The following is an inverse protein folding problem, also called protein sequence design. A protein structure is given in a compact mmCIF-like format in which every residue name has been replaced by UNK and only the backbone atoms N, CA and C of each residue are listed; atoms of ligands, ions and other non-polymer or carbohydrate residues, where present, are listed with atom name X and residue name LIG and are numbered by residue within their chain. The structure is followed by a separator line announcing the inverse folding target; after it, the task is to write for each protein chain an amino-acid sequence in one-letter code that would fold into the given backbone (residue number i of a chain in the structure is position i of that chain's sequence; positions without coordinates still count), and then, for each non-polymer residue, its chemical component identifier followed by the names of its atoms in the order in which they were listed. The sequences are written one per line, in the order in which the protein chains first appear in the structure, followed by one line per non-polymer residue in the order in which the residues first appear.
data_IF_112640883703
#
_entry.id   IF_112640883703
#
_cell.length_a   1.000
_cell.length_b   1.000
_cell.length_c   1.000
_cell.angle_alpha   90.00
_cell.angle_beta   90.00
_cell.angle_gamma   90.00
#
_symmetry.space_group_name_H-M   'P 1'
#
loop_
_entity.id
_entity.type
_entity.pdbx_description
1 polymer ?
#
# COMPACT_ATOMS: atom_id res chain seq x y z
N UNK A 1 -20.40 -9.45 12.36
CA UNK A 1 -18.66 -9.61 13.08
C UNK A 1 -18.11 -8.34 13.10
N UNK A 2 -17.79 -7.63 14.51
CA UNK A 2 -17.25 -6.39 14.52
C UNK A 2 -15.65 -7.14 14.81
N UNK A 3 -14.37 -6.34 14.18
CA UNK A 3 -13.07 -6.85 15.00
C UNK A 3 -12.29 -4.99 14.25
N UNK A 4 -11.56 -4.72 15.13
CA UNK A 4 -10.22 -3.64 14.99
C UNK A 4 -9.60 -3.57 13.52
N UNK A 5 -9.76 -2.48 13.29
CA UNK A 5 -9.34 -1.94 11.89
C UNK A 5 -7.79 -2.07 11.32
N UNK A 6 -7.08 -2.40 12.55
CA UNK A 6 -5.45 -2.34 12.75
C UNK A 6 -5.53 -3.95 12.02
N UNK A 7 -6.22 -5.17 12.28
CA UNK A 7 -6.05 -6.42 11.62
C UNK A 7 -5.94 -6.19 10.23
N UNK A 8 -6.49 -5.55 9.37
CA UNK A 8 -6.12 -4.85 8.08
C UNK A 8 -5.32 -4.14 7.99
N UNK A 9 -4.71 -3.57 8.46
CA UNK A 9 -3.89 -2.19 8.44
C UNK A 9 -2.30 -2.80 8.25
N UNK A 10 -2.36 -3.45 9.22
CA UNK A 10 -0.74 -4.00 9.72
C UNK A 10 0.05 -4.68 8.76
N UNK A 11 -1.07 -5.67 7.53
CA UNK A 11 -0.15 -6.57 7.02
C UNK A 11 0.27 -5.14 5.54
N UNK A 12 -0.55 -4.56 5.44
CA UNK A 12 -0.56 -3.23 4.15
C UNK A 12 0.79 -2.48 4.43
N UNK A 13 0.59 -2.30 6.10
CA UNK A 13 1.98 -1.65 6.79
C UNK A 13 3.19 -1.86 6.24
N UNK A 14 3.35 -3.12 6.38
CA UNK A 14 4.47 -4.17 6.45
C UNK A 14 5.12 -4.42 4.97
N UNK A 15 4.20 -4.60 4.22
CA UNK A 15 4.38 -4.68 3.07
C UNK A 15 4.75 -3.16 1.97
N UNK A 16 4.23 -2.34 2.54
CA UNK A 16 4.52 -1.01 2.76
C UNK A 16 5.91 -0.39 2.57
N UNK A 17 6.30 -1.04 3.96
CA UNK A 17 8.00 -1.24 4.52
C UNK A 17 8.80 -2.09 4.08
N UNK A 18 8.74 -2.95 3.18
CA UNK A 18 9.49 -3.97 2.33
C UNK A 18 9.72 -3.02 0.74
N UNK A 19 8.76 -2.56 0.31
CA UNK A 19 8.31 -2.06 -0.86
C UNK A 19 9.26 -0.65 -0.71
N UNK A 20 9.51 0.07 0.46
CA UNK A 20 9.95 1.13 0.63
C UNK A 20 11.39 1.25 0.69
N UNK A 21 12.17 -0.19 1.20
CA UNK A 21 13.57 -1.26 1.09
C UNK A 21 13.82 -1.07 -0.52
N UNK A 22 12.84 -1.81 -1.29
CA UNK A 22 13.62 -2.27 -2.68
C UNK A 22 13.33 -0.45 -3.34
N UNK A 23 12.98 0.65 -3.54
CA UNK A 23 12.79 1.70 -3.44
C UNK A 23 13.99 2.55 -3.25
N UNK A 24 14.54 2.10 -2.14
CA UNK A 24 15.64 2.77 -1.86
C UNK A 24 16.98 1.68 -2.19
N UNK A 25 16.65 0.75 -2.26
CA UNK A 25 17.68 0.03 -3.12
C UNK A 25 18.26 0.17 -4.64
N UNK A 26 16.78 0.70 -5.14
CA UNK A 26 17.20 1.26 -6.68
C UNK A 26 17.61 2.43 -6.55
N UNK A 27 17.21 3.14 -5.61
CA UNK A 27 17.86 4.92 -5.34
C UNK A 27 19.10 4.71 -5.22
N UNK A 28 19.74 3.64 -5.06
CA UNK A 28 21.25 3.25 -4.46
C UNK A 28 21.44 2.95 -5.80
N UNK A 29 21.43 2.07 -6.69
CA UNK A 29 21.70 1.52 -7.79
C UNK A 29 21.51 2.54 -8.67
N UNK A 30 20.36 3.39 -9.02
CA UNK A 30 20.48 4.57 -9.77
C UNK A 30 21.98 5.43 -9.07
N UNK A 31 22.10 5.87 -7.78
CA UNK A 31 23.42 7.28 -7.60
C UNK A 31 24.95 6.54 -7.98
N UNK A 32 24.81 4.99 -7.95
CA UNK A 32 25.98 4.29 -8.23
C UNK A 32 26.31 3.72 -9.55
N UNK A 33 25.00 4.03 -10.55
CA UNK A 33 24.96 3.13 -12.14
C UNK A 33 24.30 4.12 -12.89
N UNK A 34 24.02 5.47 -12.73
CA UNK A 34 22.98 5.96 -13.28
C UNK A 34 23.82 6.22 -14.51
N UNK A 35 24.78 6.23 -15.11
CA UNK A 35 25.79 6.67 -16.97
C UNK A 35 25.96 5.32 -17.39
N UNK A 36 25.52 3.71 -17.09
CA UNK A 36 25.99 2.82 -18.31
C UNK A 36 24.94 2.47 -18.88
N UNK A 37 23.83 2.94 -18.96
CA UNK A 37 22.95 2.96 -20.15
C UNK A 37 21.31 3.84 -19.85
N UNK A 38 20.96 4.92 -20.47
CA UNK A 38 20.28 5.80 -20.75
C UNK A 38 19.04 5.19 -20.60
N UNK A 39 18.22 4.54 -21.20
CA UNK A 39 17.39 3.45 -21.01
C UNK A 39 16.93 3.44 -19.38
N UNK A 40 17.90 2.76 -18.79
CA UNK A 40 17.72 2.17 -17.56
C UNK A 40 17.42 3.37 -16.50
N UNK A 41 18.18 4.56 -17.08
CA UNK A 41 18.02 5.56 -15.72
C UNK A 41 16.96 6.35 -16.26
N UNK A 42 16.38 6.09 -17.43
CA UNK A 42 14.96 6.62 -17.77
C UNK A 42 13.69 5.58 -17.03
N UNK A 43 13.73 4.49 -17.22
CA UNK A 43 13.03 3.48 -16.35
C UNK A 43 12.82 3.87 -15.20
N UNK A 44 13.92 3.85 -13.84
CA UNK A 44 14.40 4.16 -12.81
C UNK A 44 13.27 5.14 -12.14
N UNK A 45 13.36 6.37 -13.09
CA UNK A 45 12.55 7.73 -12.94
C UNK A 45 11.29 7.54 -12.93
N UNK A 46 10.78 6.96 -14.36
CA UNK A 46 9.41 6.37 -14.33
C UNK A 46 8.89 5.54 -13.06
N UNK A 47 9.71 4.53 -12.50
CA UNK A 47 9.09 3.67 -11.58
C UNK A 47 8.89 4.46 -10.23
N UNK A 48 10.06 5.42 -10.39
CA UNK A 48 10.32 6.04 -8.46
C UNK A 48 9.09 7.48 -8.82
N UNK A 49 8.56 7.82 -10.13
CA UNK A 49 7.52 8.59 -10.19
C UNK A 49 6.25 7.34 -9.85
N UNK A 50 6.12 6.49 -9.96
CA UNK A 50 4.45 5.85 -10.23
C UNK A 50 4.86 5.54 -8.62
N UNK A 51 5.70 5.17 -8.07
CA UNK A 51 5.98 4.87 -6.45
C UNK A 51 5.18 6.47 -5.46
N UNK A 52 6.09 6.50 -5.80
CA UNK A 52 5.39 8.28 -5.12
C UNK A 52 3.93 8.76 -5.44
N UNK A 53 3.48 8.04 -6.77
CA UNK A 53 2.25 8.50 -6.52
C UNK A 53 1.25 7.62 -5.89
N UNK A 54 1.61 6.28 -5.72
CA UNK A 54 1.02 5.36 -5.17
C UNK A 54 0.94 5.61 -3.23
N UNK A 55 2.23 5.84 -3.25
CA UNK A 55 2.27 6.60 -1.73
C UNK A 55 1.69 7.17 -1.29
N UNK A 56 1.68 8.53 -2.27
CA UNK A 56 0.89 10.00 -2.19
C UNK A 56 -0.89 9.48 -2.09
N UNK A 57 -0.96 8.84 -2.56
CA UNK A 57 -2.66 8.31 -2.75
C UNK A 57 -2.65 7.27 -1.89
N UNK A 58 -1.87 6.25 -1.64
CA UNK A 58 -2.31 5.44 -0.30
C UNK A 58 -2.35 6.15 0.74
N UNK A 59 -1.36 7.38 1.41
CA UNK A 59 -1.23 8.32 2.42
C UNK A 59 -2.73 8.92 2.27
N UNK A 60 -3.38 9.35 1.71
CA UNK A 60 -4.36 9.84 1.21
C UNK A 60 -5.65 9.33 1.69
N UNK A 61 -5.78 8.07 1.70
CA UNK A 61 -6.89 7.30 1.48
C UNK A 61 -6.91 7.14 3.25
N UNK A 62 -5.41 6.52 3.71
CA UNK A 62 -5.07 6.00 5.13
C UNK A 62 -4.90 6.93 6.10
N UNK A 63 -4.75 8.21 5.99
CA UNK A 63 -3.97 9.49 6.56
C UNK A 63 -5.27 9.50 7.92
N UNK A 64 -6.82 9.52 6.97
CA UNK A 64 -8.13 9.93 8.12
C UNK A 64 -8.37 8.97 8.23
N UNK A 65 -8.05 7.82 8.66
CA UNK A 65 -8.21 6.60 9.66
C UNK A 65 -7.77 6.30 10.89
N UNK A 66 -8.96 5.99 11.77
CA UNK A 66 -8.39 5.54 12.88
C UNK A 66 -7.92 4.20 13.03
N UNK A 67 -6.88 3.72 13.23
CA UNK A 67 -6.21 2.27 13.45
C UNK A 67 -6.92 1.32 14.26
N UNK A 68 -7.52 1.95 15.47
CA UNK A 68 -7.97 1.35 16.58
C UNK A 68 -9.80 1.49 16.13
N UNK A 69 -10.20 2.27 15.25
CA UNK A 69 -11.66 1.91 14.98
C UNK A 69 -12.38 0.67 14.36
N UNK A 70 -13.02 0.22 14.89
CA UNK A 70 -13.74 -1.40 14.80
C UNK A 70 -14.51 -1.05 13.55
N UNK A 71 -14.37 -2.25 12.25
CA UNK A 71 -15.31 -2.39 11.45
C UNK A 71 -16.02 -3.22 11.97
N UNK A 72 -16.92 -3.77 11.05
CA UNK A 72 -18.45 -4.23 10.92
C UNK A 72 -18.36 -5.13 9.42
N UNK A 73 -18.33 -6.04 9.42
CA UNK A 73 -18.34 -6.86 8.41
C UNK A 73 -19.33 -7.59 8.51
N UNK A 74 -20.62 -7.38 7.30
CA UNK A 74 -21.73 -8.12 7.03
C UNK A 74 -22.96 -7.55 7.93
N UNK A 75 -22.44 -5.83 7.88
CA UNK A 75 -23.62 -5.14 8.20
C UNK A 75 -24.96 -5.16 7.26
N UNK A 76 -26.20 -6.18 7.30
CA UNK A 76 -27.11 -6.23 6.51
C UNK A 76 -26.89 -7.40 5.56
N UNK A 77 -26.52 -8.50 5.62
CA UNK A 77 -26.74 -9.28 5.48
C UNK A 77 -28.26 -10.37 6.31
N UNK A 78 -29.27 -10.10 6.08
CA UNK A 78 -30.16 -11.33 6.96
C UNK A 78 -29.98 -12.67 6.32
N UNK A 79 -30.08 -13.62 6.64
CA UNK A 79 -29.86 -14.86 6.41
C UNK A 79 -31.71 -15.05 7.39
N UNK A 80 -32.64 -14.98 5.81
CA UNK A 80 -33.90 -15.71 5.87
C UNK A 80 -34.10 -16.45 6.18
N UNK A 81 -34.46 -18.02 7.04
CA UNK A 81 -34.61 -19.27 6.71
C UNK A 81 -35.68 -19.31 5.72
N UNK A 82 -35.50 -19.99 5.33
CA UNK A 82 -36.70 -20.94 4.23
C UNK A 82 -37.89 -21.22 5.17
N UNK A 83 -38.80 -20.40 5.02
CA UNK A 83 -40.24 -20.93 6.17
C UNK A 83 -40.69 -22.15 4.84
N UNK A 84 -40.89 -23.19 5.46
CA UNK A 84 -41.43 -24.48 4.50
C UNK A 84 -42.26 -25.03 5.88
#
# INVERSE_FOLDING_TARGET
MAFPLYYLLFPLAVFGAIYAIFVLMDLYHLASFAEMHFTSFVMTFIFLAGVAYICFWGWTFLAPLNWNETVTIFNGITFNAPTY
#
